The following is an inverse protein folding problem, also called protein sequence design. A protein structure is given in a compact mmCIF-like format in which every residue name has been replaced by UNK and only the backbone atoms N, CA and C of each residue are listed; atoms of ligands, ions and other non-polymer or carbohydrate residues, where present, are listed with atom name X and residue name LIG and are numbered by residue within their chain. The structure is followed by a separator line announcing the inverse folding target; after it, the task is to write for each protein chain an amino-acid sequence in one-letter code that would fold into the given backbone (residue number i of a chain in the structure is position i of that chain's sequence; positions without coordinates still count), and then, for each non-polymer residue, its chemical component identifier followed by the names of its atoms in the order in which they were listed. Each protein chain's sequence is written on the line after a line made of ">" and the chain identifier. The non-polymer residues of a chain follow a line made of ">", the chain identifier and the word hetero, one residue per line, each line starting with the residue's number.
data_IF_832857204076
#
_entry.id   IF_832857204076
#
_cell.length_a   1.000
_cell.length_b   1.000
_cell.length_c   1.000
_cell.angle_alpha   90.00
_cell.angle_beta   90.00
_cell.angle_gamma   90.00
#
_symmetry.space_group_name_H-M   'P 1'
#
loop_
_entity.id
_entity.type
_entity.pdbx_description
1 polymer ?
#
# COMPACT_ATOMS: atom_id res chain seq x y z
N UNK A 1 12.03 -31.81 -13.11
CA UNK A 1 12.55 -30.04 -13.60
C UNK A 1 12.04 -28.91 -12.53
N UNK A 2 10.46 -29.26 -13.03
CA UNK A 2 9.75 -28.35 -11.97
C UNK A 2 9.95 -27.99 -10.95
N UNK A 3 10.30 -29.35 -9.78
CA UNK A 3 10.23 -29.79 -8.52
C UNK A 3 11.48 -29.16 -8.45
N UNK A 4 12.33 -29.42 -8.99
CA UNK A 4 13.84 -28.78 -8.24
C UNK A 4 14.05 -26.60 -8.82
N UNK A 5 13.06 -26.25 -9.15
CA UNK A 5 12.70 -24.76 -9.70
C UNK A 5 12.16 -24.06 -8.14
N UNK A 6 11.16 -24.69 -7.76
CA UNK A 6 10.60 -24.69 -6.70
C UNK A 6 9.48 -23.59 -6.71
N UNK A 7 9.19 -22.32 -6.04
CA UNK A 7 8.30 -22.06 -6.36
C UNK A 7 8.70 -20.30 -5.51
N UNK A 8 8.29 -19.19 -5.72
CA UNK A 8 7.94 -17.74 -4.85
C UNK A 8 6.67 -18.15 -3.50
N UNK A 9 6.37 -16.76 -2.86
CA UNK A 9 5.45 -16.74 -1.99
C UNK A 9 4.37 -17.31 -2.84
N UNK A 10 4.44 -17.01 -4.44
CA UNK A 10 3.45 -16.42 -4.85
C UNK A 10 2.81 -17.40 -6.49
N UNK A 11 4.05 -17.96 -6.41
CA UNK A 11 4.23 -18.14 -8.14
C UNK A 11 5.43 -19.13 -8.26
N UNK A 12 5.09 -20.11 -8.99
CA UNK A 12 5.97 -21.56 -9.38
C UNK A 12 7.22 -20.48 -10.18
N UNK A 13 8.25 -20.67 -9.75
CA UNK A 13 9.65 -20.24 -10.72
C UNK A 13 9.79 -20.54 -11.79
N UNK A 14 9.26 -21.71 -12.27
CA UNK A 14 9.37 -22.73 -13.91
C UNK A 14 8.01 -22.09 -14.89
N UNK A 15 7.50 -21.06 -14.24
CA UNK A 15 6.33 -20.65 -15.31
C UNK A 15 5.98 -19.37 -15.76
N UNK A 16 6.25 -19.00 -17.24
CA UNK A 16 6.36 -17.56 -17.65
C UNK A 16 5.31 -18.19 -18.42
N UNK A 17 5.47 -16.17 -18.17
CA UNK A 17 4.08 -15.65 -18.93
C UNK A 17 4.13 -15.10 -20.41
N UNK A 18 3.97 -15.19 -21.14
CA UNK A 18 4.08 -14.72 -22.91
C UNK A 18 3.26 -12.91 -22.51
N UNK A 19 3.85 -12.15 -23.25
CA UNK A 19 3.26 -10.65 -22.75
C UNK A 19 3.47 -10.05 -24.25
N UNK A 20 2.30 -9.03 -24.54
CA UNK A 20 2.10 -8.79 -26.11
C UNK A 20 2.74 -7.38 -25.93
N UNK A 21 3.14 -6.62 -26.53
CA UNK A 21 3.39 -5.42 -26.25
C UNK A 21 2.19 -4.45 -26.12
N UNK A 22 2.66 -3.39 -24.82
CA UNK A 22 1.26 -2.97 -24.44
C UNK A 22 0.77 -1.98 -25.08
N UNK A 23 -0.90 -1.95 -25.36
CA UNK A 23 -1.68 -0.84 -26.06
C UNK A 23 -0.92 0.50 -25.45
N UNK A 24 -0.25 1.69 -26.16
CA UNK A 24 -0.81 2.93 -25.97
C UNK A 24 -1.39 3.90 -25.91
N UNK A 25 -2.72 4.79 -24.97
CA UNK A 25 -3.55 5.44 -25.40
C UNK A 25 -2.98 7.06 -25.28
N UNK A 26 -3.79 7.77 -25.73
CA UNK A 26 -3.46 9.49 -24.48
C UNK A 26 -4.58 9.98 -24.17
N UNK A 27 -4.47 10.75 -22.77
CA UNK A 27 -5.16 11.34 -22.75
C UNK A 27 -4.89 12.79 -21.55
N UNK A 28 -5.45 13.71 -21.15
CA UNK A 28 -5.37 14.83 -20.31
C UNK A 28 -4.84 14.35 -19.18
N UNK A 29 -3.78 15.14 -18.37
CA UNK A 29 -3.51 15.05 -17.65
C UNK A 29 -4.09 16.33 -16.60
N UNK A 30 -4.74 16.07 -15.73
CA UNK A 30 -6.19 17.19 -15.13
C UNK A 30 -5.56 18.20 -13.70
N UNK A 31 -4.43 16.90 -12.99
CA UNK A 31 -3.98 17.24 -11.88
C UNK A 31 -2.63 15.95 -11.32
N UNK A 32 -2.00 16.43 -10.66
CA UNK A 32 -0.75 15.68 -9.54
C UNK A 32 -0.74 15.89 -9.00
N UNK A 33 -1.53 14.74 -7.74
CA UNK A 33 -1.69 14.80 -6.52
C UNK A 33 -0.91 13.86 -5.85
N UNK A 34 -0.62 13.74 -4.41
CA UNK A 34 -0.07 12.90 -3.56
C UNK A 34 -0.82 12.06 -2.99
N UNK A 35 0.02 10.85 -2.74
CA UNK A 35 -0.42 9.96 -1.86
C UNK A 35 0.37 9.46 -0.46
N UNK A 36 0.28 9.70 0.63
CA UNK A 36 1.30 8.93 1.74
C UNK A 36 1.17 7.32 2.03
N UNK A 37 1.79 6.55 1.91
CA UNK A 37 2.16 5.37 2.03
C UNK A 37 2.52 4.72 3.46
N UNK A 38 2.38 3.59 3.34
CA UNK A 38 2.32 3.03 5.32
C UNK A 38 3.68 3.30 5.60
N UNK A 39 4.97 3.38 4.68
CA UNK A 39 6.51 4.38 5.54
C UNK A 39 6.64 5.08 5.30
N UNK A 40 5.38 6.15 5.23
CA UNK A 40 5.57 7.62 5.08
C UNK A 40 6.29 8.20 3.56
N UNK A 41 6.34 7.42 2.82
CA UNK A 41 6.44 7.75 1.74
C UNK A 41 5.35 8.28 0.79
N UNK A 42 5.66 9.70 0.15
CA UNK A 42 4.95 10.54 -0.23
C UNK A 42 5.00 10.51 -1.88
N UNK A 43 4.06 9.97 -2.79
CA UNK A 43 4.45 9.27 -4.00
C UNK A 43 3.43 10.44 -5.23
N UNK A 44 3.66 11.07 -5.80
CA UNK A 44 2.93 11.79 -7.00
C UNK A 44 2.12 10.83 -7.80
N UNK A 45 0.58 10.89 -7.96
CA UNK A 45 0.15 10.23 -8.72
C UNK A 45 -0.58 11.18 -9.66
N UNK A 46 -0.67 10.90 -11.31
CA UNK A 46 -1.45 11.99 -12.10
C UNK A 46 -2.77 11.04 -12.16
N UNK A 47 -3.62 11.92 -12.01
CA UNK A 47 -5.42 12.43 -12.23
C UNK A 47 -5.36 12.43 -13.99
N UNK A 48 -6.18 11.97 -14.89
CA UNK A 48 -5.98 11.87 -15.87
C UNK A 48 -7.86 11.85 -16.46
N UNK A 49 -8.22 12.33 -17.36
CA UNK A 49 -9.64 12.33 -17.93
C UNK A 49 -9.50 10.73 -18.04
N UNK A 50 -10.65 10.28 -17.78
CA UNK A 50 -11.17 8.72 -17.81
C UNK A 50 -10.64 8.38 -19.50
N UNK A 51 -10.06 7.29 -19.67
CA UNK A 51 -9.33 6.84 -20.88
C UNK A 51 -9.80 5.10 -20.94
N UNK A 52 -10.36 4.25 -22.00
CA UNK A 52 -9.88 3.10 -22.01
C UNK A 52 -8.75 2.51 -22.26
N UNK A 53 -8.12 1.45 -22.19
CA UNK A 53 -6.75 0.89 -22.45
C UNK A 53 -6.81 -0.51 -21.69
N UNK A 54 -6.43 -1.36 -22.72
CA UNK A 54 -6.61 -3.19 -22.56
C UNK A 54 -7.90 -3.28 -21.51
N UNK A 55 -8.91 -2.89 -22.02
CA UNK A 55 -10.32 -3.54 -21.69
C UNK A 55 -10.35 -2.33 -20.07
N UNK A 56 -10.21 -1.82 -19.47
CA UNK A 56 -10.51 -1.18 -18.53
C UNK A 56 -10.54 0.31 -18.31
N UNK A 57 -11.04 1.21 -17.87
CA UNK A 57 -10.84 2.61 -17.62
C UNK A 57 -9.79 2.82 -16.84
N UNK A 58 -9.19 3.95 -17.40
CA UNK A 58 -8.28 4.42 -16.51
C UNK A 58 -7.93 6.01 -16.39
N UNK A 59 -8.07 6.53 -15.01
CA UNK A 59 -8.45 7.92 -14.90
C UNK A 59 -7.36 7.60 -13.50
N UNK A 60 -5.90 7.28 -13.00
CA UNK A 60 -5.16 7.33 -12.37
C UNK A 60 -4.09 6.84 -12.53
N UNK A 61 -2.68 7.08 -12.44
CA UNK A 61 -1.13 6.40 -12.69
C UNK A 61 -0.40 6.82 -11.62
N UNK A 62 0.29 5.89 -10.94
CA UNK A 62 1.96 6.61 -10.25
C UNK A 62 2.92 7.21 -11.44
N UNK A 63 3.62 8.46 -10.67
CA UNK A 63 4.69 9.18 -11.26
C UNK A 63 5.91 8.93 -9.94
N UNK A 64 5.69 7.54 -9.37
CA UNK A 64 6.30 6.83 -8.18
C UNK A 64 7.57 7.92 -7.55
N UNK A 65 8.00 9.13 -8.05
CA UNK A 65 8.91 10.28 -7.34
C UNK A 65 8.56 11.74 -7.55
N UNK A 66 8.57 12.96 -7.02
CA UNK A 66 9.46 13.70 -7.62
C UNK A 66 10.41 13.75 -8.66
N UNK A 67 11.46 13.39 -8.71
CA UNK A 67 12.51 13.25 -10.00
C UNK A 67 12.07 12.91 -11.42
N UNK A 68 11.44 11.31 -10.61
CA UNK A 68 10.22 10.74 -12.22
C UNK A 68 9.38 12.26 -12.91
N UNK A 69 8.77 12.84 -12.08
CA UNK A 69 7.72 13.75 -12.71
C UNK A 69 8.26 14.77 -13.60
N UNK A 70 10.03 15.29 -12.89
CA UNK A 70 10.73 16.27 -13.55
C UNK A 70 11.33 15.42 -15.05
N UNK A 71 11.85 14.42 -14.82
CA UNK A 71 12.52 13.22 -15.38
C UNK A 71 11.19 13.37 -16.79
N UNK A 72 10.49 12.95 -16.39
CA UNK A 72 9.53 12.85 -17.68
C UNK A 72 8.70 13.84 -17.91
N UNK A 73 9.12 14.93 -17.68
CA UNK A 73 8.83 16.53 -18.38
C UNK A 73 7.39 17.04 -18.28
N UNK A 74 6.64 16.04 -17.68
CA UNK A 74 5.31 16.11 -17.74
C UNK A 74 4.74 17.14 -17.06
N UNK A 75 3.38 17.93 -17.56
CA UNK A 75 3.23 19.47 -17.02
C UNK A 75 1.56 19.12 -16.70
N UNK A 76 1.01 19.74 -15.48
CA UNK A 76 -0.75 19.82 -15.40
C UNK A 76 -1.18 20.23 -16.49
N UNK A 77 -1.78 19.56 -17.07
CA UNK A 77 -2.42 20.44 -18.76
C UNK A 77 -2.24 19.68 -19.61
N UNK A 78 -1.11 18.98 -19.94
CA UNK A 78 -0.92 18.04 -20.80
C UNK A 78 -1.53 16.83 -21.47
N UNK A 79 -1.72 16.52 -22.81
CA UNK A 79 -1.76 15.16 -23.10
C UNK A 79 -0.58 14.19 -22.81
N UNK A 80 -0.88 13.00 -22.53
CA UNK A 80 -0.04 12.32 -21.69
C UNK A 80 -0.26 11.11 -22.87
N UNK A 81 0.58 10.15 -23.11
CA UNK A 81 0.92 8.81 -23.16
C UNK A 81 0.83 8.06 -22.10
N UNK A 82 -0.21 7.22 -21.77
CA UNK A 82 -0.50 5.76 -20.72
C UNK A 82 -0.44 4.75 -21.56
N UNK A 83 -0.07 3.58 -20.96
CA UNK A 83 0.37 2.29 -21.23
C UNK A 83 -0.03 1.73 -20.09
N UNK A 84 -0.98 0.01 -19.98
CA UNK A 84 -0.69 -0.47 -18.56
C UNK A 84 0.96 -1.59 -18.41
N UNK A 85 1.59 -0.98 -17.66
CA UNK A 85 2.83 -2.21 -17.62
C UNK A 85 2.18 -3.37 -17.33
N UNK A 86 3.10 -4.40 -17.54
CA UNK A 86 2.74 -5.60 -17.56
C UNK A 86 1.13 -6.08 -17.43
N UNK A 87 0.21 -5.56 -18.32
CA UNK A 87 -1.39 -5.47 -18.85
C UNK A 87 -1.82 -4.97 -17.39
N UNK A 88 -1.43 -4.52 -16.14
CA UNK A 88 -1.77 -4.51 -14.77
C UNK A 88 -1.71 -3.13 -14.55
N UNK A 89 -0.59 -2.73 -14.52
CA UNK A 89 -0.28 -1.19 -13.52
C UNK A 89 -0.12 -0.16 -14.95
N UNK A 90 -1.29 1.09 -14.42
CA UNK A 90 -1.04 2.13 -15.39
C UNK A 90 -0.15 3.18 -15.25
N UNK A 91 0.82 3.37 -16.39
CA UNK A 91 1.86 4.17 -16.29
C UNK A 91 2.09 5.49 -17.20
N UNK A 92 2.24 6.52 -16.92
CA UNK A 92 2.30 7.92 -17.84
C UNK A 92 4.03 7.60 -18.48
N UNK A 93 4.07 7.64 -19.67
CA UNK A 93 5.05 7.53 -20.35
C UNK A 93 6.03 8.87 -20.47
N UNK A 94 5.25 9.51 -20.90
CA UNK A 94 5.37 11.09 -20.95
C UNK A 94 4.67 12.02 -21.85
N UNK A 95 4.70 13.54 -22.16
CA UNK A 95 3.76 14.05 -22.44
C UNK A 95 3.84 14.08 -24.15
N UNK A 96 2.54 14.95 -24.82
CA UNK A 96 2.67 15.03 -26.12
C UNK A 96 3.13 16.49 -26.23
N UNK A 97 3.95 16.72 -26.28
CA UNK A 97 5.03 17.91 -26.03
C UNK A 97 4.12 18.96 -27.44
N UNK A 98 4.43 18.69 -28.28
CA UNK A 98 3.50 18.97 -29.69
C UNK A 98 1.56 19.71 -29.55
N UNK A 99 1.19 18.83 -28.33
CA UNK A 99 -0.11 19.04 -28.17
C UNK A 99 0.20 20.85 -27.23
N UNK A 100 1.30 20.82 -26.58
CA UNK A 100 1.19 21.96 -25.68
C UNK A 100 0.07 23.29 -26.31
N UNK A 101 -0.52 24.33 -24.77
CA UNK A 101 -0.84 24.67 -25.70
C UNK A 101 -0.39 26.51 -24.66
N UNK A 102 0.35 25.77 -23.94
CA UNK A 102 1.30 26.77 -23.45
C UNK A 102 0.33 27.67 -21.99
N UNK A 103 -0.64 26.73 -21.48
CA UNK A 103 -1.65 27.21 -20.46
C UNK A 103 -0.85 25.71 -19.34
N UNK A 104 -0.14 24.76 -19.55
CA UNK A 104 0.23 23.90 -18.53
C UNK A 104 0.92 24.20 -17.76
N UNK A 105 1.51 24.05 -16.95
CA UNK A 105 1.99 24.34 -15.67
C UNK A 105 2.79 23.04 -14.62
N UNK A 106 4.04 23.28 -14.09
CA UNK A 106 4.18 22.26 -13.58
C UNK A 106 3.87 21.77 -12.61
N UNK A 107 3.93 20.43 -11.81
CA UNK A 107 3.55 20.09 -10.19
C UNK A 107 4.96 20.55 -9.64
N UNK A 108 4.37 21.03 -8.08
CA UNK A 108 5.04 21.28 -7.14
C UNK A 108 4.79 20.32 -6.18
N UNK A 109 5.83 19.56 -5.58
CA UNK A 109 5.89 18.75 -4.42
C UNK A 109 5.70 19.72 -3.08
N UNK A 110 4.55 19.15 -1.79
CA UNK A 110 4.05 19.75 -0.65
C UNK A 110 5.46 19.66 -0.08
N UNK A 111 5.33 20.72 0.80
CA UNK A 111 6.20 20.92 1.73
C UNK A 111 6.18 20.28 3.19
N UNK A 112 4.59 19.93 3.40
CA UNK A 112 3.92 19.53 4.76
C UNK A 112 3.20 18.38 3.95
N UNK A 113 2.81 17.05 5.22
CA UNK A 113 2.44 15.90 4.80
C UNK A 113 1.18 16.50 4.72
N UNK A 114 -0.09 16.16 3.67
CA UNK A 114 -1.09 16.43 3.47
C UNK A 114 -2.45 15.74 4.79
N UNK A 115 -1.84 15.08 5.28
CA UNK A 115 -2.62 14.11 6.24
C UNK A 115 -2.46 14.87 7.80
N UNK A 116 -1.27 15.15 7.85
CA UNK A 116 -0.69 15.40 9.29
C UNK A 116 -0.23 16.94 9.53
N UNK A 117 -0.01 17.18 8.53
CA UNK A 117 0.77 18.44 8.44
C UNK A 117 2.28 18.56 8.62
N UNK A 118 3.27 17.33 8.96
CA UNK A 118 4.05 17.55 9.09
C UNK A 118 4.94 17.88 8.28
N UNK A 119 6.15 18.50 8.46
CA UNK A 119 7.09 18.78 7.42
C UNK A 119 7.80 17.65 6.72
N UNK A 120 7.79 17.81 5.32
CA UNK A 120 8.27 15.93 4.49
C UNK A 120 9.59 16.28 4.61
N UNK A 121 10.20 15.53 4.59
CA UNK A 121 11.79 15.11 4.31
C UNK A 121 12.10 13.92 3.35
N UNK A 122 13.41 14.05 2.58
CA UNK A 122 14.02 12.64 2.52
C UNK A 122 14.46 12.10 3.50
N UNK A 123 14.97 11.03 3.74
CA UNK A 123 14.83 10.12 5.15
C UNK A 123 16.88 10.08 4.93
N UNK A 124 17.58 10.10 3.89
CA UNK A 124 18.52 10.45 3.75
C UNK A 124 19.15 11.29 2.94
N UNK A 125 20.43 11.85 3.10
CA UNK A 125 20.15 12.93 1.80
C UNK A 125 20.93 12.37 0.73
N UNK A 126 20.64 12.68 -0.52
CA UNK A 126 20.30 12.19 -2.20
C UNK A 126 19.32 11.12 -2.39
N UNK A 127 18.11 11.14 -1.23
CA UNK A 127 16.99 10.23 -1.52
C UNK A 127 16.45 10.70 -2.21
N UNK A 128 15.81 10.11 -3.21
CA UNK A 128 14.87 10.34 -4.20
C UNK A 128 13.20 10.79 -3.98
N UNK A 129 13.27 9.49 -2.66
CA UNK A 129 11.74 10.12 -1.90
C UNK A 129 11.55 10.50 -0.73
N UNK A 130 10.05 11.13 -0.96
CA UNK A 130 10.15 12.62 -0.17
C UNK A 130 9.33 11.56 1.43
N UNK A 131 8.98 12.06 2.30
CA UNK A 131 8.66 10.98 3.29
C UNK A 131 8.07 12.14 4.13
N UNK A 132 7.04 11.46 4.79
CA UNK A 132 6.19 12.04 6.59
C UNK A 132 7.04 11.57 7.65
N UNK A 133 7.66 12.41 8.40
CA UNK A 133 8.55 11.12 9.35
C UNK A 133 7.69 10.82 10.66
N UNK A 134 5.90 11.72 10.99
CA UNK A 134 5.35 10.94 12.21
C UNK A 134 4.91 9.87 11.10
N UNK A 135 5.86 8.72 11.60
CA UNK A 135 5.33 7.52 11.69
C UNK A 135 4.37 6.95 12.84
N UNK A 136 4.30 7.65 13.88
CA UNK A 136 3.14 7.20 15.05
C UNK A 136 1.94 7.25 14.79
N UNK A 137 1.34 8.84 14.51
CA UNK A 137 0.04 9.48 14.64
C UNK A 137 -0.61 10.02 13.59
N UNK A 138 0.55 10.32 12.26
CA UNK A 138 0.09 10.07 11.10
C UNK A 138 -0.94 9.20 10.24
N UNK A 139 -2.59 10.16 10.04
CA UNK A 139 -3.44 8.88 10.15
C UNK A 139 -3.49 7.85 8.51
N UNK A 140 -2.77 9.17 7.28
CA UNK A 140 -2.65 7.86 6.72
C UNK A 140 -1.28 6.78 6.62
N UNK A 141 -0.60 7.29 7.33
CA UNK A 141 0.67 5.81 7.32
C UNK A 141 -0.45 4.91 8.43
N UNK A 142 -0.92 5.12 9.30
CA UNK A 142 -1.80 4.11 10.44
C UNK A 142 -2.72 3.12 9.40
N UNK A 143 -3.18 4.19 8.38
CA UNK A 143 -4.52 3.69 7.73
C UNK A 143 -4.23 2.39 6.90
N UNK A 144 -2.66 2.57 6.13
CA UNK A 144 -1.97 2.05 4.99
C UNK A 144 -1.52 0.76 5.96
N UNK A 145 -1.10 1.05 7.15
CA UNK A 145 -0.62 0.15 8.17
C UNK A 145 -1.72 -0.90 7.99
N UNK A 146 -2.78 -0.79 8.99
CA UNK A 146 -3.82 -1.30 9.07
C UNK A 146 -4.34 -2.24 8.18
N UNK A 147 -4.81 -1.44 6.78
CA UNK A 147 -4.84 -2.16 5.47
C UNK A 147 -3.46 -3.00 5.21
N UNK A 148 -2.19 -2.92 5.59
CA UNK A 148 -1.30 -3.86 5.20
C UNK A 148 -1.68 -5.26 6.50
N UNK A 149 -1.38 -5.16 7.10
CA UNK A 149 -2.05 -5.93 8.60
C UNK A 149 -3.30 -7.17 7.97
N UNK A 150 -4.13 -6.19 7.26
CA UNK A 150 -5.11 -7.64 6.76
C UNK A 150 -4.80 -8.00 5.39
N UNK A 151 -3.81 -7.53 4.79
CA UNK A 151 -3.36 -8.07 3.41
C UNK A 151 -3.38 -9.25 3.28
N UNK A 152 -3.23 -10.43 2.20
CA UNK A 152 -3.07 -11.61 2.41
C UNK A 152 -1.22 -12.04 2.06
N UNK A 153 -0.68 -11.38 2.11
CA UNK A 153 0.76 -11.59 2.09
C UNK A 153 1.02 -11.18 3.77
N UNK A 154 0.34 -10.43 4.75
CA UNK A 154 0.34 -10.33 5.96
C UNK A 154 -0.44 -11.40 6.73
N UNK A 155 -1.48 -10.94 7.93
CA UNK A 155 -2.62 -11.82 8.38
C UNK A 155 -3.30 -12.45 8.18
N UNK A 156 -3.59 -11.89 6.60
CA UNK A 156 -5.12 -12.34 5.56
C UNK A 156 -6.07 -12.00 6.50
N UNK A 157 -6.60 -10.84 6.75
CA UNK A 157 -7.87 -10.43 7.93
C UNK A 157 -8.66 -10.14 6.82
N UNK A 158 -9.83 -10.99 6.37
CA UNK A 158 -10.81 -10.81 5.34
C UNK A 158 -11.97 -9.99 5.93
N UNK A 159 -12.29 -8.60 5.55
CA UNK A 159 -13.22 -7.73 6.52
C UNK A 159 -11.78 -6.27 6.53
N UNK A 160 -10.88 -6.57 7.18
CA UNK A 160 -10.32 -5.54 7.14
C UNK A 160 -9.21 -4.94 5.68
N UNK A 161 -10.37 -4.41 5.27
CA UNK A 161 -9.79 -3.29 3.79
C UNK A 161 -9.59 -2.04 3.73
N UNK A 162 -9.09 -1.51 2.70
CA UNK A 162 -8.72 -0.51 2.79
C UNK A 162 -9.82 0.87 3.60
N UNK A 163 -10.99 0.42 3.34
CA UNK A 163 -12.03 0.85 3.92
C UNK A 163 -12.89 0.88 4.95
N UNK A 164 -12.30 -0.38 5.48
CA UNK A 164 -12.79 -0.79 7.02
C UNK A 164 -11.86 -0.10 8.21
N UNK A 165 -10.43 -0.18 7.40
CA UNK A 165 -9.27 0.30 8.29
C UNK A 165 -9.56 1.89 8.16
N UNK A 166 -10.14 2.59 7.07
CA UNK A 166 -10.18 3.81 7.17
C UNK A 166 -11.37 4.40 8.51
N UNK A 167 -12.71 3.63 8.27
CA UNK A 167 -13.55 3.91 9.31
C UNK A 167 -13.32 3.66 10.81
N UNK A 168 -12.69 2.61 11.14
CA UNK A 168 -11.92 1.70 12.36
C UNK A 168 -11.16 3.30 12.56
N UNK A 169 -10.75 4.15 11.82
CA UNK A 169 -9.73 5.21 12.59
C UNK A 169 -10.38 6.45 13.01
N UNK A 170 -11.37 7.15 11.83
CA UNK A 170 -12.31 8.18 11.89
C UNK A 170 -13.07 7.94 12.96
N UNK A 171 -13.71 6.63 13.08
CA UNK A 171 -14.53 6.72 14.36
C UNK A 171 -13.87 6.03 15.41
N UNK A 172 -12.67 6.44 15.57
CA UNK A 172 -11.85 6.32 17.07
C UNK A 172 -11.70 5.02 17.64
N UNK A 173 -12.54 4.29 17.21
CA UNK A 173 -12.34 2.97 17.42
C UNK A 173 -10.57 2.00 17.50
N UNK A 174 -9.72 2.62 16.86
CA UNK A 174 -8.19 2.43 17.01
C UNK A 174 -7.60 3.47 16.97
N UNK A 175 -5.96 3.74 18.24
CA UNK A 175 -5.31 5.22 17.65
C UNK A 175 -3.94 4.18 17.38
N UNK A 176 -3.78 2.91 17.23
CA UNK A 176 -2.64 2.12 16.37
C UNK A 176 -3.22 0.75 15.83
N UNK A 177 -2.37 0.09 15.68
CA UNK A 177 -2.72 -1.44 15.23
C UNK A 177 -2.48 -2.66 16.10
N UNK A 178 -2.18 -2.55 17.65
CA UNK A 178 -2.11 -3.44 18.75
C UNK A 178 -3.46 -3.84 19.10
N UNK A 179 -3.96 -2.28 19.26
CA UNK A 179 -5.98 -2.40 19.60
C UNK A 179 -6.60 -3.04 18.51
N UNK A 180 -6.43 -3.52 17.02
CA UNK A 180 -7.15 -4.57 16.08
C UNK A 180 -7.45 -5.72 17.39
N UNK A 181 -6.90 -6.32 17.44
CA UNK A 181 -6.95 -7.55 18.37
C UNK A 181 -7.72 -7.66 19.66
N UNK A 182 -8.47 -6.52 20.14
CA UNK A 182 -9.43 -5.64 21.19
C UNK A 182 -10.45 -5.41 20.95
N UNK A 183 -10.05 -5.37 19.27
CA UNK A 183 -12.18 -5.09 19.13
C UNK A 183 -12.94 -5.56 19.38
N UNK A 184 -14.37 -5.36 19.82
CA UNK A 184 -15.23 -5.89 20.61
C UNK A 184 -16.03 -5.48 19.74
N UNK A 185 -17.75 -5.89 19.50
CA UNK A 185 -18.74 -6.36 18.87
C UNK A 185 -19.70 -5.06 19.34
N UNK A 186 -19.27 -4.68 20.68
CA UNK A 186 -20.24 -3.66 21.01
C UNK A 186 -19.52 -1.98 20.42
N UNK A 187 -18.08 -2.35 20.60
CA UNK A 187 -16.97 -1.14 19.66
C UNK A 187 -17.73 -0.98 18.13
N UNK A 188 -17.90 -1.92 17.53
CA UNK A 188 -18.05 -1.88 15.84
C UNK A 188 -19.46 -1.73 15.86
N UNK A 189 -20.58 -1.45 16.73
CA UNK A 189 -21.96 -1.23 17.27
C UNK A 189 -21.87 0.86 16.42
N UNK A 190 -20.95 1.19 17.11
CA UNK A 190 -21.56 2.55 17.01
C UNK A 190 -20.54 3.18 15.64
N UNK A 191 -19.91 2.41 14.88
CA UNK A 191 -19.81 2.68 13.59
C UNK A 191 -20.98 2.56 12.78
N UNK A 192 -21.16 3.25 11.74
CA UNK A 192 -22.16 3.43 10.73
C UNK A 192 -21.61 2.36 9.70
N UNK A 193 -20.25 2.37 9.68
CA UNK A 193 -19.69 1.66 8.44
C UNK A 193 -19.97 -0.34 8.75
N UNK A 194 -19.98 -0.20 10.03
CA UNK A 194 -20.21 -1.81 10.52
C UNK A 194 -21.20 -2.16 11.12
N UNK A 195 -22.03 -1.35 11.14
CA UNK A 195 -23.52 -1.27 11.39
C UNK A 195 -24.70 -1.70 10.49
N UNK A 196 -25.85 -2.13 10.55
CA UNK A 196 -26.73 -2.44 9.77
C UNK A 196 -28.02 -1.88 10.80
N UNK A 197 -29.24 -0.98 10.20
CA UNK A 197 -30.72 -0.70 11.07
C UNK A 197 -31.35 -1.48 10.44
N UNK A 198 -31.97 -2.16 11.50
CA UNK A 198 -32.85 -2.93 11.54
C UNK A 198 -34.58 -2.98 12.35
N UNK A 199 -35.69 -3.03 12.25
CA UNK A 199 -36.26 -2.77 12.91
C UNK A 199 -36.52 -3.18 14.31
N UNK A 200 -35.48 -4.42 14.57
CA UNK A 200 -35.54 -4.68 16.14
C UNK A 200 -33.85 -3.78 16.49
N UNK A 201 -33.13 -2.57 15.92
CA UNK A 201 -32.67 -1.85 16.25
C UNK A 201 -31.19 -2.09 15.17
N UNK A 202 -30.17 -1.32 15.86
CA UNK A 202 -28.57 -1.42 15.14
C UNK A 202 -28.34 -3.06 15.35
N UNK A 203 -28.17 -3.87 14.28
CA UNK A 203 -27.17 -4.80 14.39
C UNK A 203 -25.63 -4.85 13.81
N UNK A 204 -24.72 -5.53 13.91
CA UNK A 204 -23.96 -5.75 13.02
C UNK A 204 -23.85 -6.53 11.59
N UNK A 205 -23.32 -5.55 10.99
CA UNK A 205 -23.34 -5.78 9.34
C UNK A 205 -22.58 -7.68 9.44
N UNK A 206 -22.78 -7.83 8.24
CA UNK A 206 -21.68 -9.32 7.57
C UNK A 206 -20.43 -8.69 7.59
N UNK A 207 -19.59 -7.48 7.09
CA UNK A 207 -18.86 -7.48 6.82
C UNK A 207 -17.95 -7.28 8.30
N UNK A 208 -18.59 -6.81 9.66
CA UNK A 208 -18.31 -6.36 10.58
C UNK A 208 -18.22 -7.61 11.45
N UNK A 209 -18.79 -9.01 11.51
CA UNK A 209 -18.95 -9.94 11.91
C UNK A 209 -17.79 -11.21 11.15
N UNK A 210 -17.40 -11.16 10.01
CA UNK A 210 -16.74 -11.54 9.31
C UNK A 210 -15.19 -10.94 10.18
N UNK A 211 -15.07 -9.68 9.86
CA UNK A 211 -13.89 -9.20 10.56
C UNK A 211 -13.45 -9.79 11.78
N UNK A 212 -14.74 -9.82 13.29
CA UNK A 212 -14.44 -10.36 14.22
C UNK A 212 -13.54 -11.61 14.15
N UNK A 213 -14.46 -12.46 13.35
CA UNK A 213 -14.18 -14.00 12.89
C UNK A 213 -12.66 -13.87 12.73
N UNK A 214 -12.48 -13.27 11.97
CA UNK A 214 -10.91 -13.35 10.96
C UNK A 214 -9.79 -13.08 11.95
N UNK A 215 -10.13 -11.66 13.10
CA UNK A 215 -9.39 -11.67 14.05
C UNK A 215 -8.92 -12.51 14.72
N UNK A 216 -9.95 -13.60 15.48
CA UNK A 216 -9.78 -14.54 16.03
C UNK A 216 -8.88 -15.80 15.19
N UNK A 217 -9.11 -15.63 13.79
CA UNK A 217 -8.36 -16.42 13.02
C UNK A 217 -7.12 -16.10 12.80
N UNK A 218 -6.83 -15.03 12.65
CA UNK A 218 -4.94 -14.25 12.48
C UNK A 218 -4.29 -14.77 13.87
N UNK A 219 -5.14 -14.59 14.80
CA UNK A 219 -3.87 -15.17 16.02
C UNK A 219 -3.38 -16.13 16.03
N UNK A 220 -3.52 -17.06 15.32
CA UNK A 220 -3.02 -18.32 15.22
C UNK A 220 -2.33 -18.23 13.81
N UNK A 221 -1.97 -17.51 13.08
CA UNK A 221 -1.17 -17.31 12.11
C UNK A 221 0.56 -17.61 12.44
N UNK A 222 0.79 -18.07 11.74
CA UNK A 222 2.24 -18.24 11.65
C UNK A 222 3.40 -17.13 11.52
N UNK A 223 4.40 -17.13 12.78
CA UNK A 223 5.68 -16.28 12.74
C UNK A 223 5.73 -15.49 12.21
N UNK A 224 6.31 -15.71 10.88
CA UNK A 224 6.54 -15.09 9.51
C UNK A 224 5.53 -14.33 9.11
N UNK A 225 4.70 -14.65 9.02
CA UNK A 225 2.94 -13.67 8.93
C UNK A 225 3.53 -12.15 9.60
N UNK A 226 3.18 -12.88 10.64
CA UNK A 226 3.47 -11.22 11.73
C UNK A 226 4.57 -10.27 11.45
N UNK A 227 5.89 -11.13 11.48
CA UNK A 227 7.02 -9.96 10.52
C UNK A 227 6.84 -9.61 9.73
N UNK A 228 6.04 -10.44 8.66
CA UNK A 228 5.50 -9.43 7.69
C UNK A 228 4.43 -8.33 7.98
N UNK A 229 3.41 -8.25 8.56
CA UNK A 229 2.28 -7.56 8.99
C UNK A 229 2.88 -6.21 10.02
N UNK A 230 4.44 -6.75 10.98
CA UNK A 230 4.96 -5.71 11.03
C UNK A 230 5.61 -4.57 10.31
N UNK A 231 5.24 -4.15 8.85
CA UNK A 231 6.47 -3.82 7.75
C UNK A 231 7.71 -3.66 8.44
N UNK A 232 8.34 -4.15 8.82
CA UNK A 232 10.04 -4.32 9.35
C UNK A 232 10.55 -4.01 7.59
N UNK A 233 11.35 -2.56 7.56
CA UNK A 233 12.22 -2.10 6.31
C UNK A 233 13.29 -3.69 5.98
N UNK A 234 13.30 -3.84 4.71
CA UNK A 234 13.91 -4.63 3.83
C UNK A 234 13.30 -6.59 4.48
N UNK A 235 12.31 -6.44 5.30
CA UNK A 235 11.81 -7.91 6.03
C UNK A 235 10.89 -8.28 4.97
N UNK A 236 10.70 -8.84 3.96
CA UNK A 236 9.76 -9.25 2.88
C UNK A 236 9.47 -11.06 3.52
N UNK A 237 8.75 -11.14 2.77
CA UNK A 237 7.91 -12.58 3.44
C UNK A 237 8.86 -13.86 3.07
N UNK A 238 10.35 -13.78 2.33
CA UNK A 238 11.44 -14.80 2.14
C UNK A 238 12.05 -14.31 3.76
N UNK A 239 12.41 -13.32 3.69
CA UNK A 239 13.20 -13.01 5.09
C UNK A 239 12.54 -13.05 6.32
N UNK A 240 11.72 -13.07 6.21
CA UNK A 240 10.67 -13.13 7.08
C UNK A 240 10.63 -15.03 7.16
N UNK A 241 10.21 -15.50 6.53
CA UNK A 241 10.17 -17.20 6.62
C UNK A 241 11.20 -17.69 7.32
N UNK A 242 12.75 -17.34 6.64
CA UNK A 242 14.03 -17.21 7.15
C UNK A 242 13.88 -17.23 8.72
N UNK A 243 13.45 -15.75 8.77
CA UNK A 243 14.16 -15.39 10.75
C UNK A 243 12.92 -16.67 11.42
N UNK A 244 12.09 -16.82 11.24
CA UNK A 244 10.72 -17.37 11.98
C UNK A 244 11.39 -19.14 11.92
N UNK A 245 11.99 -19.51 11.05
CA UNK A 245 12.52 -20.97 10.46
C UNK A 245 14.06 -21.23 11.68
N UNK A 246 14.64 -19.86 11.70
CA UNK A 246 15.44 -20.25 12.58
C UNK A 246 15.69 -19.50 13.74
N UNK A 247 14.86 -19.00 14.41
CA UNK A 247 14.47 -18.47 15.70
C UNK A 247 13.43 -18.76 16.49
N UNK A 248 12.39 -18.88 15.65
CA UNK A 248 11.07 -19.00 16.02
C UNK A 248 10.10 -19.06 17.02
N UNK A 249 10.94 -17.76 17.27
CA UNK A 249 9.83 -16.97 18.45
C UNK A 249 10.44 -15.35 18.02
N UNK A 250 9.41 -14.44 18.28
CA UNK A 250 10.12 -13.10 17.90
C UNK A 250 10.35 -12.57 18.87
N UNK A 251 10.44 -13.08 20.64
CA UNK A 251 11.34 -12.79 21.50
C UNK A 251 13.20 -13.00 20.99
N UNK A 252 12.95 -14.00 20.85
CA UNK A 252 14.27 -14.99 20.06
C UNK A 252 14.88 -14.01 19.04
N UNK A 253 14.35 -13.45 17.91
CA UNK A 253 14.70 -12.28 17.37
C UNK A 253 14.54 -10.59 17.46
N UNK A 254 13.84 -10.47 18.60
CA UNK A 254 14.05 -9.15 19.33
C UNK A 254 15.79 -9.21 20.54
N UNK A 255 16.33 -10.50 20.62
CA UNK A 255 17.20 -10.84 21.64
C UNK A 255 18.47 -10.98 20.70
N UNK A 256 18.28 -11.60 19.51
CA UNK A 256 19.77 -11.50 18.56
C UNK A 256 20.28 -10.88 18.52
N UNK A 257 21.67 -10.89 18.31
CA UNK A 257 22.79 -9.80 17.84
C UNK A 257 22.97 -10.02 16.81
N UNK A 258 23.16 -8.61 16.14
CA UNK A 258 22.75 -7.99 14.24
C UNK A 258 23.84 -9.22 13.63
N UNK A 259 25.11 -10.10 14.33
CA UNK A 259 25.82 -10.57 13.20
C UNK A 259 25.23 -12.12 13.07
N UNK A 260 24.04 -12.45 14.59
CA UNK A 260 23.38 -13.61 13.71
C UNK A 260 22.52 -13.23 13.14
N UNK A 261 21.66 -12.14 12.97
CA UNK A 261 20.34 -11.83 12.30
C UNK A 261 20.74 -11.80 10.83
N UNK A 262 22.07 -11.16 10.56
CA UNK A 262 22.67 -11.51 9.56
C UNK A 262 23.08 -12.09 8.64
N UNK A 263 23.63 -13.55 9.73
CA UNK A 263 23.90 -14.90 9.08
C UNK A 263 22.65 -15.37 8.86
N UNK A 264 21.40 -15.07 8.60
CA UNK A 264 20.73 -16.06 8.07
C UNK A 264 20.02 -16.16 6.63
N UNK A 265 20.04 -17.15 6.00
CA UNK A 265 20.33 -17.05 4.45
C UNK A 265 18.51 -16.23 4.75
N UNK A 266 19.05 -15.02 3.49
CA UNK A 266 17.90 -14.74 2.70
C UNK A 266 17.59 -13.55 3.45
N UNK A 267 18.66 -13.26 4.55
CA UNK A 267 18.02 -11.59 5.33
C UNK A 267 19.28 -10.57 4.79
#
# INVERSE_FOLDING_TARGET
>A
MQDRLGSTSRAPRWAIAYKYPPEVVRTRLLDIQVNVGRTGRVTPFAVMAPVQVSGTTVSMATLHNPAEVKRKGVLIGDIVFLRKAGEIIPEVLGPVVEERTGKEHAFVMPTNCPECGSLLAPEKEGDADIRCPNSRSCPAQLRERLFHVGSRGALDIEGLGWKASAALLADGLLSDEAQLFNLSEAQLLTSEFFTRHTDAGPELNENARKLLSQLEIAKSRPLWRVLVALSIRHVGPTAAQALAAHFGSIDAIAQAPNEELASVDGV
#
